data_IF_655676041705
#
_entry.id   IF_655676041705
#
_cell.length_a   1.000
_cell.length_b   1.000
_cell.length_c   1.000
_cell.angle_alpha   90.00
_cell.angle_beta   90.00
_cell.angle_gamma   90.00
#
_symmetry.space_group_name_H-M   'P 1'
#
loop_
_entity.id
_entity.type
_entity.pdbx_description
1 polymer ?
#
# COMPACT_ATOMS: atom_id res chain seq x y z
N UNK A 1 -14.16 -17.41 -23.55
CA UNK A 1 -15.51 -17.00 -22.90
C UNK A 1 -14.85 -17.78 -21.84
N UNK A 2 -13.55 -16.87 -20.65
CA UNK A 2 -13.20 -17.23 -19.70
C UNK A 2 -13.24 -16.17 -18.63
N UNK A 3 -14.37 -15.89 -18.42
CA UNK A 3 -14.45 -15.11 -17.50
C UNK A 3 -14.60 -16.17 -15.95
N UNK A 4 -13.60 -16.21 -15.70
CA UNK A 4 -13.59 -17.25 -14.16
C UNK A 4 -13.35 -16.56 -13.01
N UNK A 5 -14.33 -16.70 -12.22
CA UNK A 5 -15.00 -15.89 -11.12
C UNK A 5 -13.84 -15.28 -10.23
N UNK A 6 -14.08 -14.13 -10.09
CA UNK A 6 -13.03 -13.45 -9.10
C UNK A 6 -13.71 -13.35 -7.80
N UNK A 7 -13.67 -14.17 -7.42
CA UNK A 7 -13.58 -14.31 -5.43
C UNK A 7 -13.33 -13.67 -4.58
N UNK A 8 -13.00 -11.98 -5.15
CA UNK A 8 -12.82 -11.02 -4.25
C UNK A 8 -13.80 -9.62 -4.36
N UNK A 9 -14.86 -8.99 -3.32
CA UNK A 9 -15.65 -7.99 -3.68
C UNK A 9 -14.89 -6.63 -4.04
N UNK A 10 -13.42 -6.46 -3.46
CA UNK A 10 -12.70 -5.10 -3.08
C UNK A 10 -11.55 -5.69 -4.12
N UNK A 11 -10.93 -5.26 -4.53
CA UNK A 11 -9.23 -5.26 -5.06
C UNK A 11 -8.41 -3.78 -4.89
N UNK A 12 -7.46 -3.96 -4.01
CA UNK A 12 -6.81 -2.51 -3.42
C UNK A 12 -5.22 -3.19 -4.64
N UNK A 13 -4.66 -2.13 -5.30
CA UNK A 13 -3.76 -2.15 -5.61
C UNK A 13 -2.29 -1.01 -5.75
N UNK A 14 -1.50 -1.09 -5.09
CA UNK A 14 -0.32 -0.72 -4.79
C UNK A 14 0.81 -0.84 -5.73
N UNK A 15 1.35 0.33 -6.18
CA UNK A 15 2.33 0.26 -6.69
C UNK A 15 3.57 1.23 -6.40
N UNK A 16 4.69 1.01 -6.28
CA UNK A 16 6.38 1.96 -6.15
C UNK A 16 6.74 1.71 -7.51
N UNK A 17 7.75 2.94 -7.55
CA UNK A 17 8.23 3.31 -9.05
C UNK A 17 7.81 3.32 -10.10
N UNK A 18 6.29 2.98 -10.23
CA UNK A 18 5.75 2.65 -11.41
C UNK A 18 5.87 3.37 -12.59
N UNK A 19 5.75 3.35 -13.57
CA UNK A 19 5.83 4.14 -15.12
C UNK A 19 5.04 5.05 -15.62
N UNK A 20 4.30 6.46 -15.08
CA UNK A 20 3.70 6.90 -15.63
C UNK A 20 2.19 6.75 -15.31
N UNK A 21 1.52 6.54 -16.39
CA UNK A 21 -0.76 6.11 -15.93
C UNK A 21 -0.90 5.03 -17.07
N UNK A 22 0.06 4.49 -17.64
CA UNK A 22 0.08 3.17 -18.29
C UNK A 22 -0.70 1.93 -17.79
N UNK A 23 0.03 1.71 -16.60
CA UNK A 23 -0.52 0.55 -15.66
C UNK A 23 -1.95 0.91 -15.19
N UNK A 24 -2.36 2.25 -14.93
CA UNK A 24 -3.99 2.22 -14.52
C UNK A 24 -4.83 1.71 -15.75
N UNK A 25 -4.48 2.18 -16.84
CA UNK A 25 -5.71 2.50 -18.33
C UNK A 25 -5.38 0.34 -18.15
N UNK A 26 -3.95 0.01 -18.08
CA UNK A 26 -4.11 -1.62 -18.46
C UNK A 26 -5.12 -2.49 -17.18
N UNK A 27 -4.80 -2.11 -15.70
CA UNK A 27 -5.62 -2.49 -14.72
C UNK A 27 -6.96 -2.55 -15.04
N UNK A 28 -7.64 -1.42 -15.54
CA UNK A 28 -9.24 -0.73 -15.47
C UNK A 28 -9.35 -1.72 -17.03
N UNK A 29 -8.87 -2.24 -17.75
CA UNK A 29 -9.03 -2.65 -19.31
C UNK A 29 -9.32 -4.08 -18.63
N UNK A 30 -7.89 -4.52 -17.97
CA UNK A 30 -8.42 -6.17 -17.53
C UNK A 30 -9.31 -6.78 -16.48
N UNK A 31 -9.83 -5.52 -15.98
CA UNK A 31 -11.23 -5.92 -15.05
C UNK A 31 -12.33 -5.51 -15.61
N UNK A 32 -12.82 -4.61 -16.67
CA UNK A 32 -13.83 -3.79 -17.22
C UNK A 32 -15.25 -4.81 -16.93
N UNK A 33 -14.62 -6.62 -17.41
CA UNK A 33 -15.97 -7.52 -17.11
C UNK A 33 -16.37 -7.35 -16.06
N UNK A 34 -15.99 -7.18 -15.05
CA UNK A 34 -16.12 -7.75 -13.30
C UNK A 34 -16.31 -6.28 -11.99
N UNK A 35 -15.27 -5.20 -12.50
CA UNK A 35 -14.64 -4.43 -11.64
C UNK A 35 -14.88 -3.22 -12.36
N UNK A 36 -14.81 -2.09 -11.21
CA UNK A 36 -14.76 -0.84 -11.63
C UNK A 36 -14.10 -0.52 -10.78
N UNK A 37 -13.52 0.85 -11.20
CA UNK A 37 -12.58 1.88 -10.44
C UNK A 37 -13.32 2.50 -9.73
N UNK A 38 -12.96 2.53 -8.64
CA UNK A 38 -13.66 3.06 -7.31
C UNK A 38 -12.74 4.44 -6.85
N UNK A 39 -11.95 4.23 -6.79
CA UNK A 39 -10.69 5.34 -5.88
C UNK A 39 -9.22 5.20 -6.69
N UNK A 40 -8.71 6.39 -6.54
CA UNK A 40 -7.46 6.07 -7.26
C UNK A 40 -6.46 7.54 -6.09
N UNK A 41 -5.21 7.26 -6.31
CA UNK A 41 -4.28 8.68 -5.49
C UNK A 41 -3.05 7.76 -6.01
N UNK A 42 -2.36 9.13 -6.36
CA UNK A 42 -1.23 8.82 -7.09
C UNK A 42 -0.12 9.97 -6.08
N UNK A 43 0.96 9.88 -5.68
CA UNK A 43 1.59 10.46 -5.48
C UNK A 43 3.22 10.24 -6.16
N UNK A 44 3.54 10.82 -7.64
CA UNK A 44 5.16 10.70 -8.03
C UNK A 44 5.01 9.30 -8.75
N UNK A 45 5.69 8.45 -8.12
CA UNK A 45 5.52 6.58 -9.17
C UNK A 45 4.85 6.29 -7.63
N UNK A 46 4.72 6.41 -6.88
CA UNK A 46 3.47 5.66 -5.49
C UNK A 46 2.34 6.07 -5.61
N UNK A 47 1.93 4.99 -6.80
CA UNK A 47 0.30 4.68 -6.82
C UNK A 47 -0.88 4.20 -6.26
N UNK A 48 -1.56 4.28 -5.72
CA UNK A 48 -2.55 2.94 -5.10
C UNK A 48 -4.07 3.13 -5.73
N UNK A 49 -4.70 2.36 -5.85
CA UNK A 49 -5.98 2.01 -7.09
C UNK A 49 -6.94 0.58 -6.48
N UNK A 50 -8.15 1.34 -5.72
CA UNK A 50 -8.80 0.63 -5.71
C UNK A 50 -10.35 0.60 -6.61
N UNK A 51 -10.15 -1.43 -6.43
CA UNK A 51 -11.48 -1.93 -7.65
C UNK A 51 -12.37 -2.47 -7.09
N UNK A 52 -13.65 -2.42 -7.21
CA UNK A 52 -14.83 -3.06 -6.50
C UNK A 52 -15.82 -3.39 -7.80
N UNK A 53 -16.86 -4.50 -7.42
CA UNK A 53 -17.93 -4.65 -8.46
C UNK A 53 -18.80 -3.53 -9.35
N UNK A 54 -18.83 -3.97 -10.41
CA UNK A 54 -19.61 -2.70 -11.39
C UNK A 54 -20.56 -1.64 -10.03
N UNK A 55 -21.31 -2.54 -9.17
CA UNK A 55 -22.27 -1.76 -8.44
C UNK A 55 -21.74 -0.91 -7.32
N UNK A 56 -20.56 -1.38 -7.18
CA UNK A 56 -19.79 -1.00 -5.67
C UNK A 56 -20.08 0.54 -5.34
N UNK A 57 -20.53 1.06 -6.62
CA UNK A 57 -20.57 3.05 -5.89
C UNK A 57 -21.67 3.03 -4.86
N UNK A 58 -23.08 1.99 -5.07
CA UNK A 58 -23.69 1.96 -4.00
C UNK A 58 -23.84 1.22 -2.71
N UNK A 59 -22.42 0.69 -2.64
CA UNK A 59 -22.28 0.46 -1.19
C UNK A 59 -21.13 0.87 -0.49
N UNK A 60 -20.37 1.97 -1.20
CA UNK A 60 -19.46 3.17 -0.79
C UNK A 60 -19.60 4.12 -0.61
N UNK A 61 -19.58 4.95 0.81
CA UNK A 61 -19.74 5.94 1.56
C UNK A 61 -18.47 6.43 2.01
N UNK A 62 -18.25 7.72 2.44
CA UNK A 62 -17.03 8.48 2.78
C UNK A 62 -15.88 8.29 1.67
N UNK A 63 -15.62 8.01 0.63
CA UNK A 63 -14.08 8.18 -0.18
C UNK A 63 -13.77 9.04 -0.05
N UNK A 64 -12.50 9.08 0.96
CA UNK A 64 -11.20 9.90 1.28
C UNK A 64 -10.21 9.21 0.93
N UNK A 65 -9.15 10.65 0.39
CA UNK A 65 -7.70 9.81 -0.36
C UNK A 65 -6.76 10.61 0.72
N UNK A 66 -5.36 10.63 1.14
CA UNK A 66 -4.43 11.47 1.05
C UNK A 66 -3.39 10.32 0.78
N UNK A 67 -2.37 11.63 1.41
CA UNK A 67 -0.58 11.37 0.70
C UNK A 67 0.58 11.68 1.61
N UNK A 68 1.19 11.16 2.27
CA UNK A 68 2.27 11.66 2.79
C UNK A 68 3.89 11.89 2.48
N UNK A 69 4.21 12.40 2.48
CA UNK A 69 5.68 11.77 1.50
C UNK A 69 6.41 12.24 3.01
N UNK A 70 7.17 11.34 2.99
CA UNK A 70 8.70 11.25 4.02
C UNK A 70 9.89 11.86 3.03
N UNK A 71 10.38 12.76 3.51
CA UNK A 71 11.82 13.39 2.88
C UNK A 71 12.80 12.80 3.65
N UNK A 72 13.67 12.46 2.93
CA UNK A 72 15.12 12.59 3.40
C UNK A 72 16.06 13.56 3.84
N UNK A 73 16.54 13.53 5.59
CA UNK A 73 16.85 14.53 5.89
C UNK A 73 18.47 15.21 5.23
N UNK A 74 17.79 15.83 4.02
CA UNK A 74 18.79 16.40 3.06
C UNK A 74 18.45 16.68 1.38
N UNK A 75 17.40 17.07 1.17
CA UNK A 75 16.94 17.40 0.12
C UNK A 75 17.43 16.48 -1.43
N UNK A 76 17.96 15.85 -1.06
CA UNK A 76 18.48 14.44 -2.61
C UNK A 76 17.19 14.51 -3.52
N UNK A 77 17.23 14.89 -4.35
CA UNK A 77 15.90 14.50 -5.54
C UNK A 77 16.09 13.19 -5.89
N UNK A 78 15.65 11.90 -5.18
CA UNK A 78 14.85 11.08 -5.74
C UNK A 78 13.52 11.20 -5.60
N UNK A 79 13.02 9.68 -6.33
CA UNK A 79 11.60 9.14 -6.91
C UNK A 79 11.19 9.17 -5.14
N UNK A 80 9.58 10.03 -4.71
CA UNK A 80 9.51 10.58 -3.05
C UNK A 80 9.29 9.15 -2.67
N UNK A 81 9.63 9.28 -1.35
CA UNK A 81 9.17 8.16 -0.35
C UNK A 81 8.12 8.34 0.44
N UNK A 82 7.33 7.73 0.98
CA UNK A 82 6.26 8.00 1.82
C UNK A 82 5.10 6.99 1.98
N UNK A 83 3.47 7.50 1.58
CA UNK A 83 2.67 6.69 1.90
C UNK A 83 1.42 7.18 1.06
N UNK A 84 0.70 6.63 0.67
CA UNK A 84 -0.62 7.17 -0.04
C UNK A 84 -1.86 6.36 0.32
N UNK A 85 -3.11 7.24 0.88
CA UNK A 85 -4.38 5.87 1.03
C UNK A 85 -5.22 6.07 0.81
N UNK A 86 -6.47 5.43 0.76
CA UNK A 86 -7.47 5.50 0.03
C UNK A 86 -8.59 5.21 1.62
N UNK A 87 -9.47 5.64 2.36
CA UNK A 87 -10.76 5.43 3.13
C UNK A 87 -11.68 5.19 2.52
N UNK A 88 -12.04 3.95 2.80
CA UNK A 88 -14.14 3.88 2.62
C UNK A 88 -15.05 3.33 3.52
N UNK A 89 -16.24 3.68 3.45
CA UNK A 89 -16.95 2.82 4.54
C UNK A 89 -18.03 1.95 3.21
N UNK A 90 -17.43 0.74 3.23
CA UNK A 90 -18.40 -0.39 2.33
C UNK A 90 -18.95 -1.19 2.87
N UNK A 91 -20.19 -1.16 2.70
CA UNK A 91 -21.54 -1.89 3.38
C UNK A 91 -21.10 -2.18 4.97
N UNK A 92 -20.83 -0.91 5.62
CA UNK A 92 -20.77 -0.50 7.00
C UNK A 92 -19.57 -1.20 7.36
N UNK A 93 -18.95 -1.62 6.25
CA UNK A 93 -16.91 -1.77 7.59
C UNK A 93 -16.27 -0.37 7.07
N UNK A 94 -15.60 0.13 7.99
CA UNK A 94 -14.49 1.33 7.31
C UNK A 94 -13.49 0.99 6.93
N UNK A 95 -13.10 0.62 5.96
CA UNK A 95 -11.54 0.05 5.41
C UNK A 95 -10.60 1.06 5.32
N UNK A 96 -9.06 1.19 5.90
CA UNK A 96 -8.11 1.87 5.10
C UNK A 96 -7.32 1.06 4.90
N UNK A 97 -6.69 1.69 2.92
CA UNK A 97 -5.73 0.79 2.66
C UNK A 97 -4.45 2.11 2.45
N UNK A 98 -3.73 1.75 2.56
CA UNK A 98 -2.36 2.62 2.67
C UNK A 98 -1.79 1.64 1.70
N UNK A 99 -0.38 2.07 0.60
CA UNK A 99 -0.22 2.11 0.04
C UNK A 99 1.43 2.71 0.07
N UNK A 100 2.76 1.99 0.97
CA UNK A 100 3.76 2.79 1.10
C UNK A 100 5.26 2.58 0.26
N UNK A 101 5.63 3.41 0.24
CA UNK A 101 7.58 3.37 -0.53
C UNK A 101 8.58 3.71 0.62
N UNK A 102 8.77 2.76 1.71
CA UNK A 102 9.92 3.38 2.85
C UNK A 102 11.26 3.54 2.18
N UNK A 103 12.03 4.36 3.32
CA UNK A 103 13.10 4.42 3.21
C UNK A 103 14.22 3.09 2.60
N UNK A 104 14.74 3.17 1.50
CA UNK A 104 15.93 1.60 0.91
C UNK A 104 16.93 1.84 1.98
N UNK A 105 17.15 2.74 1.62
CA UNK A 105 19.08 2.95 2.64
C UNK A 105 18.98 3.85 4.17
N UNK A 106 18.89 2.70 5.06
CA UNK A 106 19.18 2.69 6.08
C UNK A 106 19.36 1.59 6.92
N UNK A 107 20.46 1.30 7.36
CA UNK A 107 21.11 -0.15 8.27
C UNK A 107 20.06 -0.33 9.70
N UNK A 108 19.02 1.21 9.88
CA UNK A 108 18.24 1.29 10.50
C UNK A 108 16.94 0.58 10.67
N UNK A 109 16.44 -0.10 11.07
CA UNK A 109 15.12 -0.82 11.49
C UNK A 109 14.21 0.33 11.78
N UNK A 110 14.56 1.37 13.32
CA UNK A 110 14.25 1.96 13.28
C UNK A 110 13.49 3.01 12.83
N UNK A 111 14.52 3.56 11.68
CA UNK A 111 13.88 4.86 10.81
C UNK A 111 12.49 4.47 9.88
N UNK A 112 12.65 2.87 9.44
CA UNK A 112 11.57 2.73 9.10
C UNK A 112 10.08 2.63 9.80
N UNK A 113 10.63 2.28 10.83
CA UNK A 113 9.50 2.12 12.12
C UNK A 113 9.22 3.72 12.27
N UNK A 114 9.64 4.48 12.73
CA UNK A 114 9.61 5.81 12.77
C UNK A 114 8.41 6.60 11.76
N UNK A 115 9.61 6.14 10.33
CA UNK A 115 8.49 6.32 9.11
C UNK A 115 6.64 6.00 9.01
N UNK A 116 6.63 4.68 9.16
CA UNK A 116 5.36 4.14 9.74
C UNK A 116 4.58 4.63 10.83
N UNK A 117 5.06 5.02 11.50
CA UNK A 117 4.18 5.78 13.23
C UNK A 117 4.26 6.92 12.42
N UNK A 118 4.91 8.14 11.69
CA UNK A 118 5.15 9.39 11.12
C UNK A 118 3.60 8.95 9.94
N UNK A 119 3.39 8.16 9.10
CA UNK A 119 2.36 7.84 8.08
C UNK A 119 1.11 7.19 9.15
N UNK A 120 1.39 6.17 9.72
CA UNK A 120 -0.14 6.28 10.70
C UNK A 120 -0.71 7.60 11.28
N UNK A 121 0.25 8.76 12.06
CA UNK A 121 -0.30 9.81 12.64
C UNK A 121 -0.92 11.05 11.30
N UNK A 122 -0.03 11.13 10.53
CA UNK A 122 -0.35 11.88 9.76
C UNK A 122 -1.62 11.86 8.58
N UNK A 123 -1.16 10.67 8.30
CA UNK A 123 -2.56 10.41 7.42
C UNK A 123 -3.90 10.80 7.94
N UNK A 124 -4.60 11.17 7.16
CA UNK A 124 -6.05 11.87 7.31
C UNK A 124 -6.07 13.07 8.41
N UNK A 125 -4.67 13.39 9.25
CA UNK A 125 -4.64 14.25 10.50
C UNK A 125 -5.09 16.30 9.76
N UNK A 126 -5.03 16.36 9.30
CA UNK A 126 -5.69 17.51 7.88
C UNK A 126 -7.20 17.66 7.45
N UNK A 127 -7.99 16.58 7.22
CA UNK A 127 -9.50 16.15 7.53
C UNK A 127 -9.62 15.71 8.64
N UNK A 128 -8.93 15.63 10.03
CA UNK A 128 -9.14 15.13 10.94
C UNK A 128 -10.40 15.67 11.82
N UNK A 129 -11.68 15.04 11.79
CA UNK A 129 -12.86 15.45 12.61
C UNK A 129 -12.60 14.76 13.66
N UNK A 130 -12.46 15.38 15.05
CA UNK A 130 -12.15 14.75 16.25
C UNK A 130 -14.06 13.56 16.60
N UNK A 131 -14.57 14.13 15.47
CA UNK A 131 -16.18 13.06 15.66
C UNK A 131 -15.80 11.58 14.48
N UNK A 132 -15.01 11.72 13.99
CA UNK A 132 -14.27 10.94 12.75
C UNK A 132 -14.00 9.32 13.71
N UNK A 133 -14.84 8.42 13.26
CA UNK A 133 -14.43 7.31 13.76
C UNK A 133 -13.05 6.35 13.29
N UNK A 134 -12.88 6.19 13.73
CA UNK A 134 -11.40 4.98 13.38
C UNK A 134 -11.67 3.99 12.74
N UNK A 135 -11.17 3.56 11.46
CA UNK A 135 -11.18 2.30 10.50
C UNK A 135 -11.34 0.76 11.56
N UNK A 136 -12.65 0.26 10.84
CA UNK A 136 -12.78 -1.11 11.21
C UNK A 136 -11.25 -1.88 11.13
N UNK A 137 -10.32 -1.42 9.64
CA UNK A 137 -9.65 -2.92 8.99
C UNK A 137 -8.76 -1.53 8.62
N UNK A 138 -7.76 -1.60 8.80
CA UNK A 138 -6.59 -0.75 8.25
C UNK A 138 -5.27 -1.73 7.55
N UNK A 139 -5.14 -1.95 6.47
CA UNK A 139 -4.57 -2.83 5.23
C UNK A 139 -3.41 -2.12 5.04
N UNK A 140 -1.92 -2.35 5.34
CA UNK A 140 -0.91 -1.67 4.72
C UNK A 140 0.29 -2.78 3.77
N UNK A 141 0.34 -1.85 2.45
CA UNK A 141 0.89 -2.77 1.89
C UNK A 141 1.76 -1.90 1.52
N UNK A 142 2.73 -2.49 0.13
CA UNK A 142 3.86 -2.07 -0.91
C UNK A 142 5.00 -2.28 -0.14
N UNK A 143 5.90 -1.07 -0.99
CA UNK A 143 7.62 -1.59 -0.73
C UNK A 143 8.16 -0.79 1.01
N UNK A 144 7.91 -1.79 2.02
CA UNK A 144 8.42 -1.17 3.16
C UNK A 144 10.09 -1.38 3.35
N UNK A 145 10.53 -2.10 2.35
CA UNK A 145 12.11 -1.86 2.33
C UNK A 145 12.90 -2.60 3.73
N UNK A 146 11.87 -3.26 4.71
CA UNK A 146 12.53 -4.23 5.36
C UNK A 146 13.48 -5.16 4.73
N UNK A 147 14.71 -5.51 5.25
CA UNK A 147 15.55 -6.67 5.23
C UNK A 147 16.53 -7.86 6.00
N UNK A 148 16.43 -8.98 5.37
CA UNK A 148 17.21 -9.65 6.19
C UNK A 148 18.39 -9.63 7.09
N UNK A 149 18.54 -9.03 8.00
CA UNK A 149 19.99 -9.06 9.04
C UNK A 149 19.99 -10.36 9.73
N UNK A 150 21.71 -10.59 9.76
CA UNK A 150 21.95 -11.98 10.61
C UNK A 150 22.42 -12.49 9.08
N UNK A 151 21.99 -12.55 7.94
CA UNK A 151 21.98 -13.84 6.95
C UNK A 151 22.20 -13.38 5.77
N UNK A 152 24.03 -13.67 5.19
CA UNK A 152 24.39 -13.11 3.78
C UNK A 152 23.38 -13.41 2.64
N UNK A 153 23.65 -12.59 1.64
CA UNK A 153 22.78 -13.12 0.42
C UNK A 153 23.08 -14.54 -0.20
N UNK A 154 24.03 -15.15 0.07
CA UNK A 154 24.35 -16.48 -0.80
C UNK A 154 23.57 -18.08 0.34
N UNK A 155 23.80 -17.65 1.15
CA UNK A 155 23.35 -18.51 2.66
C UNK A 155 21.50 -17.88 2.11
N UNK A 156 20.89 -17.22 2.09
CA UNK A 156 19.51 -16.81 1.77
C UNK A 156 19.10 -17.50 1.05
N UNK A 157 19.85 -17.25 -0.33
CA UNK A 157 19.20 -18.25 -1.56
C UNK A 157 19.34 -19.09 -1.58
N UNK A 158 20.38 -20.25 -0.30
CA UNK A 158 20.10 -21.57 -0.72
C UNK A 158 19.09 -21.82 0.29
N UNK A 159 18.64 -21.31 1.31
CA UNK A 159 17.46 -20.82 1.91
C UNK A 159 16.14 -21.28 0.99
N UNK A 160 16.28 -20.37 0.49
CA UNK A 160 14.90 -20.04 -0.62
C UNK A 160 14.51 -21.28 -1.78
N UNK A 161 15.94 -21.66 -1.84
CA UNK A 161 15.94 -22.73 -2.81
C UNK A 161 15.91 -24.02 -2.27
N UNK A 162 15.75 -24.30 -1.23
CA UNK A 162 15.60 -25.40 -0.39
C UNK A 162 13.91 -25.33 0.47
N UNK A 163 13.36 -24.23 -0.17
CA UNK A 163 11.82 -24.16 0.63
C UNK A 163 12.09 -24.45 2.24
N UNK A 164 13.11 -24.07 3.17
CA UNK A 164 13.51 -23.09 4.18
C UNK A 164 13.39 -22.21 4.48
N UNK A 165 12.70 -21.64 3.61
CA UNK A 165 12.72 -19.44 3.99
C UNK A 165 12.40 -19.49 5.40
N UNK A 166 10.85 -20.44 5.71
CA UNK A 166 10.21 -20.15 7.06
C UNK A 166 11.70 -19.93 8.49
N UNK A 167 12.64 -20.84 7.82
CA UNK A 167 13.72 -20.88 9.30
C UNK A 167 14.44 -19.38 9.44
N UNK A 168 13.77 -18.41 8.01
CA UNK A 168 14.67 -16.95 8.81
C UNK A 168 13.54 -16.25 9.68
N UNK A 169 14.05 -16.25 10.73
CA UNK A 169 13.54 -15.39 12.05
C UNK A 169 14.01 -14.27 11.59
N UNK A 170 13.62 -13.37 11.25
CA UNK A 170 13.94 -11.75 10.84
C UNK A 170 12.68 -10.63 11.51
N UNK A 171 12.38 -10.67 12.69
CA UNK A 171 11.42 -10.33 13.37
C UNK A 171 11.99 -8.98 13.24
N UNK A 172 11.42 -7.69 11.85
CA UNK A 172 11.58 -6.53 12.07
C UNK A 172 10.53 -5.73 12.16
N UNK A 173 9.08 -6.34 11.91
CA UNK A 173 7.98 -5.28 12.18
C UNK A 173 7.88 -5.36 13.94
N UNK A 174 8.05 -4.29 14.35
CA UNK A 174 7.66 -4.13 15.70
C UNK A 174 6.81 -2.90 15.75
#
# INVERSE_FOLDING_TARGET
MVGGSHDFDLLAVGLQEAPGNKVATMLSTALDETHTLIGKVTMQSLQLFLFGPKNAESFIQELKVDKQSIGGCGGIIGRKKGAVAIRINYKGIRLMFISCHLSAHGYNVEERNAECRHISHTLFSKIWNPYSRPSHVTIWLGDLNYRLQGIDTYPARNLIDKDLHYVIKSSFMC
#
